data_IF_182026488297
#
_entry.id   IF_182026488297
#
_cell.length_a   1.000
_cell.length_b   1.000
_cell.length_c   1.000
_cell.angle_alpha   90.00
_cell.angle_beta   90.00
_cell.angle_gamma   90.00
#
_symmetry.space_group_name_H-M   'P 1'
#
loop_
_entity.id
_entity.type
_entity.pdbx_description
1 polymer ?
#
# COMPACT_ATOMS: atom_id res chain seq x y z
N UNK A 1 -6.40 -33.56 4.77
CA UNK A 1 -5.49 -32.83 4.07
C UNK A 1 -6.10 -31.73 3.68
N UNK A 2 -5.92 -30.24 4.20
CA UNK A 2 -5.94 -29.05 4.12
C UNK A 2 -5.93 -28.73 2.99
N UNK A 3 -6.71 -28.74 2.04
CA UNK A 3 -6.90 -28.10 0.50
C UNK A 3 -6.55 -26.85 0.35
N UNK A 4 -5.16 -26.54 -0.31
CA UNK A 4 -4.34 -25.48 -0.31
C UNK A 4 -4.85 -24.60 -1.51
N UNK A 5 -5.57 -23.35 -0.55
CA UNK A 5 -5.95 -22.16 -1.32
C UNK A 5 -5.04 -21.86 -2.50
N UNK A 6 -5.75 -21.96 -3.78
CA UNK A 6 -5.24 -21.71 -4.83
C UNK A 6 -5.14 -20.10 -5.22
N UNK A 7 -3.85 -19.22 -5.62
CA UNK A 7 -4.12 -17.81 -5.79
C UNK A 7 -3.88 -17.73 -7.26
N UNK A 8 -4.40 -16.86 -7.93
CA UNK A 8 -4.16 -15.96 -9.23
C UNK A 8 -3.82 -14.33 -9.10
N UNK A 9 -3.02 -14.15 -9.72
CA UNK A 9 -3.17 -12.96 -10.30
C UNK A 9 -3.37 -12.17 -11.39
N UNK A 10 -4.36 -10.68 -11.08
CA UNK A 10 -4.59 -10.33 -12.57
C UNK A 10 -3.99 -8.60 -12.11
N UNK A 11 -3.74 -8.22 -13.70
CA UNK A 11 -3.23 -7.34 -13.99
C UNK A 11 -4.05 -6.22 -14.61
N UNK A 12 -4.20 -5.00 -14.16
CA UNK A 12 -5.26 -3.89 -14.98
C UNK A 12 -4.39 -2.92 -15.03
N UNK A 13 -4.05 -1.99 -16.18
CA UNK A 13 -3.62 -0.66 -16.06
C UNK A 13 -4.10 0.55 -15.39
N UNK A 14 -3.45 1.11 -14.51
CA UNK A 14 -4.07 2.36 -14.01
C UNK A 14 -3.38 3.59 -14.59
N UNK A 15 -4.13 4.13 -15.37
CA UNK A 15 -3.94 4.87 -16.51
C UNK A 15 -5.13 6.07 -16.35
N UNK A 16 -5.28 7.23 -17.22
CA UNK A 16 -6.02 8.09 -17.39
C UNK A 16 -7.65 7.54 -17.52
N UNK A 17 -7.97 5.92 -17.98
CA UNK A 17 -8.93 5.03 -18.65
C UNK A 17 -9.33 4.29 -17.64
N UNK A 18 -8.79 4.41 -16.43
CA UNK A 18 -8.99 2.92 -15.34
C UNK A 18 -10.41 4.11 -14.64
N UNK A 19 -11.17 2.93 -15.04
CA UNK A 19 -12.51 2.86 -14.44
C UNK A 19 -12.76 1.87 -13.41
N UNK A 20 -12.87 2.07 -12.13
CA UNK A 20 -13.34 0.89 -10.89
C UNK A 20 -14.82 0.03 -12.18
N UNK A 21 -14.85 -1.41 -11.73
CA UNK A 21 -15.88 -2.10 -12.30
C UNK A 21 -16.78 -2.55 -10.72
N UNK A 22 -17.68 -2.34 -11.96
CA UNK A 22 -19.17 -2.02 -11.00
C UNK A 22 -20.12 -2.54 -9.41
N UNK A 23 -19.20 -4.18 -9.70
CA UNK A 23 -19.62 -5.10 -8.96
C UNK A 23 -18.93 -5.50 -8.13
N UNK A 24 -17.65 -5.10 -7.81
CA UNK A 24 -16.91 -5.85 -6.81
C UNK A 24 -15.73 -5.09 -6.61
N UNK A 25 -15.47 -3.62 -6.98
CA UNK A 25 -14.14 -2.72 -6.82
C UNK A 25 -15.15 -1.43 -5.80
N UNK A 26 -15.52 -2.10 -4.59
CA UNK A 26 -15.88 -0.68 -4.14
C UNK A 26 -14.90 0.41 -3.06
N UNK A 27 -14.02 -0.39 -2.98
CA UNK A 27 -12.95 0.45 -2.51
C UNK A 27 -11.00 0.65 -2.14
N UNK A 28 -11.00 0.28 -3.38
CA UNK A 28 -9.32 0.49 -3.45
C UNK A 28 -9.03 1.94 -2.96
N UNK A 29 -7.80 2.11 -2.22
CA UNK A 29 -7.31 3.76 -2.00
C UNK A 29 -7.19 4.45 -2.97
N UNK A 30 -7.18 3.87 -4.42
CA UNK A 30 -6.98 4.39 -5.64
C UNK A 30 -8.32 4.59 -6.23
N UNK A 31 -8.94 4.05 -6.05
CA UNK A 31 -10.48 3.48 -6.43
C UNK A 31 -11.40 5.04 -6.30
N UNK A 32 -11.42 5.78 -5.36
CA UNK A 32 -12.29 6.66 -5.58
C UNK A 32 -11.55 8.04 -6.07
N UNK A 33 -10.64 8.20 -6.28
CA UNK A 33 -9.94 9.04 -7.61
C UNK A 33 -10.14 8.67 -8.74
N UNK A 34 -10.34 7.91 -9.10
CA UNK A 34 -11.38 6.95 -10.40
C UNK A 34 -13.05 7.10 -10.38
N UNK A 35 -13.75 7.72 -10.11
CA UNK A 35 -14.46 7.89 -9.71
C UNK A 35 -15.79 9.54 -9.95
N UNK A 36 -16.57 9.55 -10.70
CA UNK A 36 -16.89 10.68 -11.11
C UNK A 36 -16.84 11.32 -12.11
N UNK A 37 -17.85 12.73 -11.96
CA UNK A 37 -17.72 13.42 -13.77
C UNK A 37 -15.70 13.61 -13.81
N UNK A 38 -15.33 14.40 -12.75
CA UNK A 38 -13.86 14.26 -12.95
C UNK A 38 -12.29 12.96 -12.95
N UNK A 39 -13.07 11.85 -13.00
CA UNK A 39 -12.76 11.26 -13.13
C UNK A 39 -11.00 10.69 -13.59
N UNK A 40 -10.98 11.32 -15.25
CA UNK A 40 -9.83 11.24 -16.04
C UNK A 40 -9.24 12.37 -16.08
N UNK A 41 -9.49 13.55 -15.56
CA UNK A 41 -8.62 14.77 -15.05
C UNK A 41 -8.15 14.33 -13.87
N UNK A 42 -8.52 13.66 -12.61
CA UNK A 42 -7.82 13.55 -11.50
C UNK A 42 -7.00 12.27 -11.35
N UNK A 43 -6.70 11.29 -12.54
CA UNK A 43 -5.72 10.39 -12.68
C UNK A 43 -4.78 11.02 -13.37
N UNK A 44 -4.98 11.85 -14.27
CA UNK A 44 -4.18 12.64 -15.33
C UNK A 44 -3.39 13.61 -14.13
N UNK A 45 -4.22 14.10 -13.40
CA UNK A 45 -3.19 14.97 -12.61
C UNK A 45 -2.38 14.25 -11.59
N UNK A 46 -2.96 12.62 -11.01
CA UNK A 46 -2.24 12.09 -10.08
C UNK A 46 -1.12 11.49 -10.95
N UNK A 47 -1.25 10.93 -11.72
CA UNK A 47 0.32 10.60 -12.48
C UNK A 47 1.11 11.38 -13.27
N UNK A 48 0.46 12.78 -13.59
CA UNK A 48 1.24 13.67 -13.55
C UNK A 48 2.49 13.93 -12.56
N UNK A 49 1.72 14.29 -11.30
CA UNK A 49 2.57 14.51 -9.82
C UNK A 49 3.16 13.31 -9.84
N UNK A 50 3.10 11.86 -9.76
CA UNK A 50 3.84 10.82 -9.96
C UNK A 50 5.11 10.75 -10.64
N UNK A 51 4.99 11.00 -12.18
CA UNK A 51 6.25 11.41 -12.99
C UNK A 51 6.91 12.64 -12.83
N UNK A 52 6.23 13.65 -12.81
CA UNK A 52 7.14 15.11 -11.59
C UNK A 52 8.24 14.82 -10.12
N UNK A 53 7.55 13.82 -9.54
CA UNK A 53 8.32 13.29 -8.11
C UNK A 53 9.46 12.58 -8.87
N UNK A 54 9.20 11.72 -9.66
CA UNK A 54 10.18 10.73 -9.99
C UNK A 54 11.51 11.18 -10.47
N UNK A 55 11.03 12.21 -11.17
CA UNK A 55 12.10 12.97 -12.30
C UNK A 55 13.12 13.82 -11.32
N UNK A 56 12.16 14.38 -9.84
CA UNK A 56 12.83 15.06 -8.83
C UNK A 56 13.85 14.23 -8.34
N UNK A 57 13.53 13.08 -8.10
CA UNK A 57 14.81 12.01 -7.60
C UNK A 57 15.41 11.57 -8.23
N UNK A 58 15.46 11.54 -9.54
CA UNK A 58 15.96 10.89 -10.41
C UNK A 58 16.36 11.62 -11.56
N UNK A 59 17.19 12.69 -10.21
CA UNK A 59 17.73 14.47 -10.91
C UNK A 59 19.08 14.07 -12.32
N UNK A 60 19.73 12.79 -11.86
CA UNK A 60 20.94 12.26 -12.41
C UNK A 60 21.06 12.38 -13.99
N UNK A 61 21.92 13.18 -15.10
CA UNK A 61 21.17 13.17 -16.13
C UNK A 61 19.83 13.20 -16.40
N UNK A 62 19.33 14.53 -15.81
CA UNK A 62 18.01 14.40 -16.08
C UNK A 62 17.79 16.15 -15.82
N UNK A 63 18.39 16.90 -16.62
CA UNK A 63 18.12 18.03 -16.25
C UNK A 63 16.78 19.40 -16.51
N UNK A 64 16.15 18.38 -17.34
CA UNK A 64 14.57 19.17 -17.78
C UNK A 64 13.75 18.52 -17.01
N UNK A 65 14.14 17.87 -16.29
CA UNK A 65 13.37 16.78 -14.97
C UNK A 65 11.91 16.11 -16.06
N UNK A 66 12.06 15.92 -17.18
CA UNK A 66 11.05 14.82 -17.77
C UNK A 66 11.59 13.67 -18.33
N UNK A 67 12.67 13.07 -17.98
CA UNK A 67 13.30 11.66 -18.81
C UNK A 67 12.47 10.71 -18.42
N UNK A 68 11.70 10.77 -17.36
CA UNK A 68 11.50 9.14 -16.72
C UNK A 68 9.76 9.19 -17.29
N UNK A 69 9.04 8.24 -17.21
CA UNK A 69 7.51 7.72 -17.22
C UNK A 69 7.47 6.67 -16.22
N UNK A 70 6.14 6.83 -15.24
CA UNK A 70 6.01 5.53 -14.97
C UNK A 70 4.36 5.54 -14.94
N UNK A 71 4.50 3.73 -15.88
CA UNK A 71 3.54 3.25 -16.05
C UNK A 71 3.17 2.23 -14.57
N UNK A 72 1.73 2.51 -14.12
CA UNK A 72 1.20 1.66 -13.26
C UNK A 72 0.59 0.76 -13.54
N UNK A 73 0.43 -0.14 -12.82
CA UNK A 73 -0.22 -1.47 -12.78
C UNK A 73 -0.95 -1.80 -11.30
N UNK A 74 -2.30 -1.83 -10.99
CA UNK A 74 -2.67 -3.09 -10.54
C UNK A 74 -2.95 -4.35 -10.52
N UNK A 75 -2.47 -5.05 -9.54
CA UNK A 75 -1.69 -6.26 -9.16
C UNK A 75 -2.95 -6.64 -8.52
N UNK A 76 -3.73 -7.16 -8.49
CA UNK A 76 -5.11 -8.31 -7.95
C UNK A 76 -4.70 -9.40 -8.15
N UNK A 77 -4.82 -9.91 -6.41
CA UNK A 77 -4.73 -11.30 -6.25
C UNK A 77 -5.95 -11.84 -5.68
N UNK A 78 -6.10 -12.67 -6.52
CA UNK A 78 -7.81 -13.69 -5.94
C UNK A 78 -7.04 -14.78 -5.48
N UNK A 79 -8.43 -15.15 -4.56
CA UNK A 79 -8.22 -16.89 -3.70
C UNK A 79 -9.44 -17.71 -4.18
N UNK A 80 -8.91 -18.55 -4.90
CA UNK A 80 -9.95 -19.81 -4.44
C UNK A 80 -9.33 -20.87 -3.08
N UNK A 81 -10.71 -21.07 -1.92
CA UNK A 81 -10.74 -21.06 -1.10
C UNK A 81 -10.75 -22.79 -1.27
N UNK A 82 -11.75 -23.74 -2.27
CA UNK A 82 -12.63 -24.51 -2.32
C UNK A 82 -11.28 -25.41 -3.60
N UNK A 83 -11.05 -24.22 -4.40
CA UNK A 83 -10.35 -25.20 -5.42
C UNK A 83 -11.66 -25.40 -7.17
N UNK A 84 -12.71 -24.91 -6.63
CA UNK A 84 -13.71 -24.86 -7.48
C UNK A 84 -13.97 -23.88 -8.82
N UNK A 85 -12.58 -23.13 -8.92
CA UNK A 85 -12.56 -22.10 -10.24
C UNK A 85 -13.67 -20.86 -9.28
N UNK A 86 -13.80 -20.69 -7.80
CA UNK A 86 -14.79 -19.38 -7.56
C UNK A 86 -13.47 -19.12 -6.68
N UNK A 87 -13.52 -17.48 -7.30
CA UNK A 87 -12.67 -16.75 -6.49
C UNK A 87 -12.42 -15.60 -6.22
N UNK A 88 -12.23 -14.61 -4.78
CA UNK A 88 -12.47 -13.51 -4.07
C UNK A 88 -11.29 -12.86 -4.10
N UNK A 89 -11.33 -11.95 -4.64
CA UNK A 89 -9.84 -10.66 -4.85
C UNK A 89 -9.76 -10.65 -2.77
N UNK A 90 -8.50 -10.31 -2.38
CA UNK A 90 -8.56 -9.95 -1.31
C UNK A 90 -7.04 -9.00 -0.72
N UNK A 91 -5.69 -9.00 -2.00
CA UNK A 91 -4.71 -8.43 -1.98
C UNK A 91 -5.20 -7.40 -3.09
N UNK A 92 -4.76 -6.07 -3.59
CA UNK A 92 -4.33 -5.33 -4.72
C UNK A 92 -3.43 -4.37 -4.12
N UNK A 93 -2.24 -4.49 -4.92
CA UNK A 93 -1.40 -3.71 -4.62
C UNK A 93 -0.54 -2.93 -6.24
N UNK A 94 0.05 -1.92 -6.28
CA UNK A 94 0.16 -0.99 -7.46
C UNK A 94 1.85 -1.32 -7.55
N UNK A 95 1.93 -1.77 -9.14
CA UNK A 95 3.52 -2.37 -9.47
C UNK A 95 3.50 -0.91 -10.43
N UNK A 96 4.74 -0.61 -10.21
CA UNK A 96 5.53 0.14 -11.13
C UNK A 96 6.24 -0.23 -12.07
N UNK A 97 6.65 0.65 -13.97
CA UNK A 97 7.22 0.00 -14.65
C UNK A 97 7.70 1.37 -14.45
N UNK A 98 9.09 1.86 -15.09
CA UNK A 98 9.63 2.86 -15.28
C UNK A 98 10.22 2.85 -16.87
N UNK A 99 9.76 3.79 -17.51
CA UNK A 99 10.26 4.06 -18.95
C UNK A 99 11.24 5.24 -19.09
N UNK A 100 12.24 5.13 -19.47
CA UNK A 100 13.75 5.92 -19.83
C UNK A 100 13.63 6.31 -20.75
N UNK A 101 13.41 7.30 -21.23
CA UNK A 101 13.02 8.38 -22.65
C UNK A 101 14.73 8.78 -23.45
N UNK A 102 15.66 8.69 -22.64
CA UNK A 102 16.53 8.50 -23.06
C UNK A 102 17.25 7.47 -23.84
N UNK A 103 17.14 6.47 -23.31
CA UNK A 103 17.89 5.23 -23.35
C UNK A 103 17.00 4.29 -24.03
N UNK A 104 14.95 4.35 -24.34
CA UNK A 104 14.62 3.40 -24.26
C UNK A 104 13.94 2.46 -23.72
N UNK A 105 14.45 2.36 -22.60
CA UNK A 105 15.06 1.08 -21.79
C UNK A 105 13.69 1.48 -20.86
N UNK A 106 12.73 0.09 -20.24
CA UNK A 106 12.09 -0.34 -19.27
C UNK A 106 12.87 -0.98 -18.36
N UNK A 107 12.40 -0.42 -17.29
CA UNK A 107 13.06 -0.72 -16.02
C UNK A 107 12.28 -0.85 -14.58
N UNK A 108 12.31 -1.92 -13.93
CA UNK A 108 11.84 -2.52 -13.14
C UNK A 108 11.29 -1.62 -11.57
N UNK A 109 10.37 -1.27 -11.76
CA UNK A 109 9.85 -0.31 -10.21
C UNK A 109 9.72 -1.11 -9.24
N UNK A 110 8.77 -0.85 -8.64
CA UNK A 110 8.93 -0.56 -7.15
C UNK A 110 7.06 -2.05 -6.73
N UNK A 111 6.68 -2.60 -6.68
CA UNK A 111 5.40 -4.21 -5.95
C UNK A 111 5.45 -3.56 -4.81
N UNK A 112 4.04 -3.16 -4.14
CA UNK A 112 3.33 -2.91 -2.72
C UNK A 112 2.87 -2.00 -2.46
N UNK A 113 3.41 -0.51 -3.41
CA UNK A 113 2.05 0.52 -3.71
C UNK A 113 0.85 0.26 -3.43
N UNK A 114 0.54 1.67 -2.42
CA UNK A 114 -0.87 1.47 -2.32
C UNK A 114 -1.69 0.41 -2.02
N UNK A 115 -1.15 -0.73 -1.06
CA UNK A 115 -1.49 -1.55 -0.40
C UNK A 115 -3.13 -1.40 -0.06
N UNK A 116 -3.65 -2.92 -0.49
CA UNK A 116 -5.00 -2.52 -0.17
C UNK A 116 -5.46 -4.36 0.12
N UNK A 117 -6.38 -3.84 1.43
CA UNK A 117 -6.98 -5.78 1.44
C UNK A 117 -8.32 -5.75 1.95
N UNK A 118 -9.16 -6.40 1.26
CA UNK A 118 -10.44 -6.76 2.11
C UNK A 118 -10.34 -7.15 3.45
N UNK A 119 -9.42 -8.32 3.43
CA UNK A 119 -9.40 -9.08 4.80
C UNK A 119 -8.78 -7.48 6.31
N UNK A 120 -8.39 -6.88 5.69
CA UNK A 120 -7.76 -6.00 6.32
C UNK A 120 -8.88 -4.47 7.09
N UNK A 121 -9.50 -4.25 5.37
CA UNK A 121 -11.06 -3.60 5.44
C UNK A 121 -11.97 -4.11 6.44
N UNK A 122 -12.13 -5.29 6.43
CA UNK A 122 -13.17 -5.92 7.45
C UNK A 122 -12.16 -5.72 8.74
N UNK A 123 -11.07 -6.48 9.29
CA UNK A 123 -10.22 -6.41 10.52
C UNK A 123 -10.73 -4.48 11.04
N UNK A 124 -10.47 -3.54 10.23
CA UNK A 124 -10.34 -2.12 10.76
C UNK A 124 -11.68 -1.81 10.99
N UNK A 125 -12.35 -1.95 10.12
CA UNK A 125 -13.75 -1.00 9.66
C UNK A 125 -15.08 -2.35 10.24
N UNK A 126 -14.61 -3.17 10.95
CA UNK A 126 -15.61 -3.97 11.30
C UNK A 126 -15.53 -4.94 12.13
N UNK A 127 -14.58 -5.44 12.64
CA UNK A 127 -14.06 -5.97 13.73
C UNK A 127 -13.70 -5.08 14.93
N UNK A 128 -12.94 -4.46 14.80
CA UNK A 128 -12.54 -3.03 15.95
C UNK A 128 -13.64 -2.51 16.31
N UNK A 129 -14.55 -1.39 15.88
CA UNK A 129 -15.75 -0.75 15.86
C UNK A 129 -16.37 -1.90 16.52
N UNK A 130 -17.28 -3.03 16.33
CA UNK A 130 -17.97 -4.23 17.14
C UNK A 130 -17.74 -4.81 18.50
N UNK A 131 -16.15 -4.77 18.70
CA UNK A 131 -15.30 -4.43 20.13
C UNK A 131 -15.78 -3.54 21.25
N UNK A 132 -15.84 -2.50 20.21
CA UNK A 132 -15.74 -1.36 20.92
C UNK A 132 -14.25 -0.78 21.01
N UNK A 133 -13.26 -1.23 20.46
CA UNK A 133 -11.93 -1.07 20.81
C UNK A 133 -11.60 0.58 20.45
N UNK A 134 -10.70 0.95 21.43
CA UNK A 134 -10.45 2.47 21.42
C UNK A 134 -8.89 2.32 20.57
N UNK A 135 -8.19 3.49 20.37
CA UNK A 135 -7.07 3.72 19.23
C UNK A 135 -5.76 2.48 19.21
N UNK A 136 -5.60 2.20 20.61
CA UNK A 136 -4.56 1.42 21.11
C UNK A 136 -4.80 0.21 21.66
N UNK A 137 -6.42 -0.44 21.23
CA UNK A 137 -6.79 -1.56 22.06
C UNK A 137 -7.48 -1.80 20.52
N UNK A 138 -7.39 -3.65 20.83
CA UNK A 138 -6.86 -4.89 19.67
C UNK A 138 -7.34 -6.02 20.11
N UNK A 139 -7.90 -7.04 19.77
CA UNK A 139 -8.11 -8.77 20.24
C UNK A 139 -6.16 -8.98 19.77
N UNK A 140 -5.91 -10.02 20.58
CA UNK A 140 -4.61 -11.21 20.58
C UNK A 140 -4.61 -11.54 19.19
N UNK A 141 -5.36 -12.12 18.47
CA UNK A 141 -5.23 -12.68 17.07
C UNK A 141 -5.57 -11.68 16.21
N UNK A 142 -5.59 -10.33 16.25
CA UNK A 142 -5.93 -8.86 15.33
C UNK A 142 -5.17 -8.99 14.56
N UNK A 143 -5.28 -9.63 12.73
CA UNK A 143 -4.32 -9.53 11.48
C UNK A 143 -3.74 -11.16 11.50
N UNK A 144 -4.01 -12.01 12.06
CA UNK A 144 -3.47 -13.06 11.91
C UNK A 144 -3.98 -14.26 10.70
N UNK A 145 -5.35 -13.89 10.80
CA UNK A 145 -5.49 -14.94 9.80
C UNK A 145 -4.66 -14.02 8.15
N UNK A 146 -5.16 -12.34 7.98
CA UNK A 146 -4.44 -11.46 7.25
C UNK A 146 -2.88 -11.98 6.78
N UNK A 147 -2.18 -12.09 7.71
CA UNK A 147 -0.86 -12.14 7.93
C UNK A 147 -0.59 -13.25 6.95
N UNK A 148 -0.96 -14.22 7.80
CA UNK A 148 -1.04 -15.86 7.13
C UNK A 148 -1.63 -15.54 5.40
N UNK A 149 -2.82 -14.91 5.01
CA UNK A 149 -2.83 -15.11 3.99
C UNK A 149 -1.99 -14.11 2.58
N UNK A 150 -1.53 -13.18 3.62
CA UNK A 150 -0.57 -12.52 2.74
C UNK A 150 0.87 -13.47 2.88
N UNK A 151 1.04 -14.00 3.80
CA UNK A 151 2.56 -14.92 3.61
C UNK A 151 2.63 -15.78 2.44
N UNK A 152 1.31 -16.83 2.41
CA UNK A 152 0.43 -17.46 1.27
C UNK A 152 0.87 -16.86 0.10
N UNK A 153 0.23 -15.86 -0.32
CA UNK A 153 0.52 -15.02 -1.66
C UNK A 153 2.02 -15.29 -1.96
N UNK A 154 2.70 -14.05 -1.06
CA UNK A 154 4.16 -13.80 -1.46
C UNK A 154 4.82 -15.09 -1.53
N UNK A 155 4.29 -16.45 -1.05
CA UNK A 155 5.37 -17.38 -1.17
C UNK A 155 4.68 -18.42 -2.39
N UNK A 156 3.50 -18.52 -3.11
CA UNK A 156 3.05 -18.83 -4.10
C UNK A 156 3.88 -19.26 -5.15
N UNK A 157 3.80 -20.29 -5.78
CA UNK A 157 4.50 -20.08 -7.10
C UNK A 157 3.93 -18.90 -8.49
N UNK A 158 2.68 -18.92 -8.11
CA UNK A 158 1.79 -17.61 -8.93
C UNK A 158 2.86 -16.03 -8.79
N UNK A 159 2.75 -16.09 -7.50
CA UNK A 159 3.56 -15.13 -7.30
C UNK A 159 5.07 -14.67 -7.76
N UNK A 160 5.76 -15.84 -6.96
CA UNK A 160 7.33 -15.42 -7.86
C UNK A 160 7.59 -15.61 -9.20
N UNK A 161 6.47 -16.66 -10.02
CA UNK A 161 6.42 -16.29 -11.68
C UNK A 161 6.44 -15.11 -12.05
N UNK A 162 5.47 -14.42 -11.33
CA UNK A 162 5.19 -12.56 -11.97
C UNK A 162 6.48 -11.80 -11.35
N UNK A 163 6.80 -11.96 -9.92
CA UNK A 163 7.47 -11.10 -9.46
C UNK A 163 8.68 -11.51 -8.41
N UNK A 164 9.80 -11.25 -8.82
CA UNK A 164 11.71 -11.64 -8.50
C UNK A 164 11.90 -11.11 -7.03
N UNK A 165 11.12 -10.31 -6.59
CA UNK A 165 11.20 -9.41 -5.37
C UNK A 165 9.92 -9.08 -4.85
N UNK A 166 10.10 -9.32 -3.16
CA UNK A 166 9.41 -8.99 -1.84
C UNK A 166 8.53 -7.41 -2.40
N UNK A 167 7.42 -7.37 -1.74
CA UNK A 167 6.75 -5.76 -1.64
C UNK A 167 7.21 -5.12 -1.02
N UNK A 168 7.07 -3.64 -1.21
CA UNK A 168 7.69 -3.37 -0.03
C UNK A 168 6.67 -2.05 -0.26
N UNK A 169 5.86 -2.19 1.19
CA UNK A 169 4.39 -1.41 1.22
C UNK A 169 4.83 -0.45 2.01
N UNK A 170 4.55 1.24 1.36
CA UNK A 170 4.78 2.31 1.77
C UNK A 170 3.38 3.30 1.98
N UNK A 171 3.15 3.93 3.20
CA UNK A 171 1.99 4.26 4.42
C UNK A 171 2.32 5.50 4.57
N UNK A 172 1.37 5.95 4.84
CA UNK A 172 1.57 7.58 6.34
C UNK A 172 1.97 7.03 7.28
N UNK A 173 3.02 7.30 8.06
CA UNK A 173 2.57 7.43 9.57
C UNK A 173 1.68 8.10 10.29
N UNK A 174 1.84 7.13 11.06
CA UNK A 174 0.96 7.74 12.43
C UNK A 174 0.69 8.74 13.18
N UNK A 175 -0.72 9.15 13.29
CA UNK A 175 -1.10 10.55 14.22
C UNK A 175 -0.58 10.05 15.55
N UNK A 176 -0.68 9.03 16.17
CA UNK A 176 -1.01 8.34 17.60
C UNK A 176 0.60 8.07 17.96
N UNK A 177 1.76 8.74 17.24
CA UNK A 177 2.69 8.57 17.24
C UNK A 177 3.95 9.28 17.16
N UNK A 178 4.57 9.73 17.91
CA UNK A 178 5.97 10.88 18.27
C UNK A 178 7.37 10.22 17.17
N UNK A 179 7.98 11.01 16.13
CA UNK A 179 8.67 10.65 15.84
C UNK A 179 10.45 11.42 15.53
N UNK A 180 11.30 10.52 16.08
CA UNK A 180 12.74 11.35 16.36
C UNK A 180 13.36 11.15 14.94
N UNK A 181 14.06 12.01 14.48
CA UNK A 181 15.23 12.33 13.44
C UNK A 181 16.53 11.42 13.69
N UNK A 182 17.06 10.69 13.09
CA UNK A 182 18.12 10.13 13.00
C UNK A 182 19.67 11.17 12.69
N UNK A 183 20.26 10.81 13.02
CA UNK A 183 21.69 11.00 11.86
C UNK A 183 21.93 10.00 10.88
N UNK A 184 21.11 8.97 10.97
CA UNK A 184 21.03 8.24 9.44
C UNK A 184 20.17 8.86 8.14
N UNK A 185 21.04 9.30 7.17
CA UNK A 185 20.45 9.79 5.88
C UNK A 185 21.03 8.34 4.64
N UNK A 186 19.90 8.25 4.17
CA UNK A 186 20.06 7.15 2.98
C UNK A 186 19.92 8.47 1.81
N UNK A 187 20.77 7.78 0.80
CA UNK A 187 20.90 8.61 -0.34
C UNK A 187 19.37 8.42 -1.46
N UNK A 188 18.76 7.99 -1.17
CA UNK A 188 17.43 7.91 -1.81
C UNK A 188 16.25 8.10 -0.50
N UNK A 189 15.84 7.15 0.38
CA UNK A 189 14.65 7.25 0.99
C UNK A 189 15.31 9.13 2.11
N UNK A 190 16.00 9.74 2.19
CA UNK A 190 15.92 10.52 2.50
C UNK A 190 16.61 10.23 4.51
N UNK A 191 16.32 11.03 5.10
CA UNK A 191 16.24 11.12 6.45
C UNK A 191 15.76 10.34 7.36
N UNK A 192 16.74 9.01 7.87
CA UNK A 192 16.05 8.76 8.84
C UNK A 192 15.08 9.26 10.15
N UNK A 193 13.68 8.62 10.49
CA UNK A 193 13.05 8.64 11.78
C UNK A 193 13.03 7.63 12.04
N UNK A 194 12.89 7.35 13.80
CA UNK A 194 12.49 5.94 14.63
C UNK A 194 11.39 7.03 16.15
N UNK A 195 10.61 6.25 15.91
CA UNK A 195 10.08 6.17 17.72
C UNK A 195 9.89 5.23 18.56
N UNK A 196 9.37 5.26 19.46
CA UNK A 196 9.57 5.05 20.61
C UNK A 196 8.72 3.60 21.13
N UNK A 197 7.68 3.23 20.16
CA UNK A 197 6.43 2.50 20.34
C UNK A 197 5.82 2.02 19.25
N UNK A 198 5.79 1.21 18.50
CA UNK A 198 5.04 0.42 17.34
C UNK A 198 3.49 1.15 17.11
N UNK A 199 3.01 1.21 15.91
CA UNK A 199 1.66 1.91 16.29
C UNK A 199 0.67 0.25 15.56
N UNK A 200 -0.22 0.35 16.53
CA UNK A 200 -1.44 -0.71 16.00
C UNK A 200 -1.26 -1.05 14.20
N UNK A 201 -1.04 -0.46 13.34
CA UNK A 201 -0.63 -0.38 11.80
C UNK A 201 0.72 -1.75 11.44
N UNK A 202 1.40 -1.36 12.66
CA UNK A 202 3.26 -1.48 12.46
C UNK A 202 3.07 -2.84 13.00
N UNK A 203 2.10 -2.93 14.31
CA UNK A 203 1.74 -4.51 14.90
C UNK A 203 1.04 -5.39 13.51
N UNK A 204 0.29 -5.02 13.03
CA UNK A 204 -0.83 -5.44 12.29
C UNK A 204 -0.02 -5.90 11.04
N UNK A 205 1.15 -5.19 10.60
CA UNK A 205 2.35 -5.57 9.02
C UNK A 205 3.16 -6.36 9.91
N UNK A 206 3.37 -6.66 11.04
CA UNK A 206 4.40 -7.52 11.53
C UNK A 206 3.82 -8.60 11.52
N UNK A 207 2.81 -9.24 11.49
CA UNK A 207 1.65 -10.13 11.21
C UNK A 207 2.07 -10.99 9.76
N UNK A 208 1.95 -9.90 9.23
CA UNK A 208 2.89 -10.44 7.61
C UNK A 208 3.89 -10.82 7.21
N UNK A 209 5.16 -10.70 8.45
CA UNK A 209 6.38 -10.74 8.37
C UNK A 209 7.37 -9.57 8.19
N UNK A 210 6.18 -8.15 8.49
CA UNK A 210 7.06 -6.71 8.09
C UNK A 210 7.74 -6.34 8.66
N UNK A 211 8.70 -5.47 8.57
CA UNK A 211 9.58 -4.88 9.29
C UNK A 211 9.19 -3.38 8.79
N UNK A 212 8.97 -2.22 9.78
CA UNK A 212 8.92 -1.17 9.20
C UNK A 212 9.92 -0.38 9.47
N UNK A 213 10.26 0.73 8.66
CA UNK A 213 10.92 1.82 8.84
C UNK A 213 10.82 3.04 8.32
N UNK A 214 10.91 4.37 9.06
CA UNK A 214 10.60 5.63 8.54
C UNK A 214 11.26 6.59 7.91
N UNK A 215 11.20 7.20 7.21
CA UNK A 215 12.47 7.91 6.08
C UNK A 215 11.42 9.22 5.55
N UNK A 216 12.19 10.16 5.58
CA UNK A 216 11.73 11.77 4.95
C UNK A 216 12.28 11.29 3.86
N UNK A 217 11.61 11.26 2.31
CA UNK A 217 12.63 11.64 1.23
C UNK A 217 12.86 13.18 1.11
N UNK A 218 14.07 13.43 0.42
CA UNK A 218 14.76 14.94 0.06
C UNK A 218 13.57 15.53 -0.26
N UNK A 219 13.17 16.49 -0.02
CA UNK A 219 11.84 17.49 -0.54
C UNK A 219 10.33 16.89 -0.12
N UNK A 220 10.35 15.96 0.78
CA UNK A 220 9.34 15.49 1.26
C UNK A 220 8.91 16.41 2.56
N UNK A 221 7.65 16.61 2.65
CA UNK A 221 7.37 17.30 4.36
C UNK A 221 7.36 16.45 5.72
N UNK A 222 7.04 14.92 4.95
CA UNK A 222 6.86 13.95 6.59
C UNK A 222 7.41 12.75 6.14
N UNK A 223 8.28 12.31 7.01
CA UNK A 223 8.30 10.52 7.11
C UNK A 223 7.41 10.04 6.38
N UNK A 224 7.98 8.62 5.80
CA UNK A 224 6.65 7.67 4.95
C UNK A 224 7.04 6.23 6.03
N UNK A 225 6.25 5.42 6.07
CA UNK A 225 6.42 4.32 6.83
C UNK A 225 6.91 3.32 5.42
N UNK A 226 7.66 2.60 5.82
CA UNK A 226 8.37 1.80 4.50
C UNK A 226 7.88 -0.12 5.74
N UNK A 227 7.44 -0.59 5.14
CA UNK A 227 7.40 -2.09 5.83
C UNK A 227 7.34 -3.00 4.20
N UNK A 228 8.64 -3.86 4.83
CA UNK A 228 9.04 -4.61 4.05
C UNK A 228 9.92 -6.00 4.92
N UNK A 229 9.59 -7.22 4.25
CA UNK A 229 10.51 -8.58 4.76
C UNK A 229 11.49 -8.47 4.58
N UNK A 230 12.59 -7.73 3.89
CA UNK A 230 14.08 -8.03 3.55
C UNK A 230 14.41 -6.53 3.79
N UNK A 231 15.95 -6.30 3.94
CA UNK A 231 16.27 -4.95 4.35
C UNK A 231 16.40 -4.17 3.16
N UNK A 232 15.73 -2.97 3.27
CA UNK A 232 15.39 -1.95 2.61
C UNK A 232 16.21 -1.23 2.02
N UNK A 233 17.34 -1.38 2.93
CA UNK A 233 18.36 -0.27 2.25
C UNK A 233 19.56 -0.88 1.12
N UNK A 234 19.51 -1.79 0.79
CA UNK A 234 20.62 -3.11 0.22
C UNK A 234 19.48 -4.11 -0.72
N UNK A 235 18.01 -4.53 -0.43
CA UNK A 235 17.67 -5.36 -1.01
C UNK A 235 16.55 -4.65 -2.28
N UNK A 236 16.79 -3.32 -2.63
CA UNK A 236 15.98 -2.59 -3.88
C UNK A 236 17.06 -1.40 -4.60
N UNK A 237 16.83 -1.21 -5.90
CA UNK A 237 17.62 -0.36 -6.48
C UNK A 237 16.94 1.05 -5.95
N UNK A 238 17.91 2.04 -6.44
CA UNK A 238 17.29 2.97 -6.36
C UNK A 238 16.51 3.95 -7.32
N UNK A 239 16.12 3.25 -8.48
CA UNK A 239 14.89 3.53 -9.51
C UNK A 239 13.30 3.01 -8.44
N UNK A 240 13.75 1.61 -8.55
CA UNK A 240 12.71 0.76 -7.04
C UNK A 240 12.35 1.70 -6.12
N UNK A 241 13.27 2.62 -5.17
CA UNK A 241 13.22 3.10 -4.11
C UNK A 241 12.47 4.37 -4.71
N UNK A 242 12.92 5.44 -5.67
CA UNK A 242 12.17 6.55 -5.85
C UNK A 242 10.97 6.01 -6.87
N UNK A 243 10.32 5.01 -7.46
CA UNK A 243 9.14 4.73 -7.60
C UNK A 243 8.18 4.36 -6.43
N UNK A 244 8.55 3.92 -5.69
CA UNK A 244 7.69 3.87 -4.04
C UNK A 244 7.47 4.92 -3.90
N UNK A 245 8.39 6.33 -3.39
CA UNK A 245 8.53 7.34 -2.83
C UNK A 245 8.11 8.28 -3.72
N UNK A 246 7.92 8.52 -5.07
CA UNK A 246 6.91 8.87 -5.79
C UNK A 246 5.33 9.21 -5.82
N UNK A 247 5.28 7.68 -6.07
CA UNK A 247 3.42 6.90 -6.50
C UNK A 247 3.22 7.15 -4.91
N UNK A 248 3.95 7.02 -3.64
CA UNK A 248 3.11 6.92 -2.58
C UNK A 248 3.11 8.42 -1.55
N UNK A 249 4.07 9.21 -2.08
CA UNK A 249 4.07 10.91 -1.59
C UNK A 249 3.09 11.11 -2.13
N UNK A 250 2.86 11.25 -3.49
CA UNK A 250 2.32 12.05 -4.56
C UNK A 250 0.68 11.60 -4.01
N UNK A 251 0.20 10.68 -3.72
CA UNK A 251 -0.95 9.78 -3.26
C UNK A 251 -1.27 10.42 -1.83
N UNK A 252 -0.20 9.93 -1.08
CA UNK A 252 -0.14 10.89 0.17
C UNK A 252 -0.71 12.73 0.22
N UNK A 253 -0.19 12.99 -0.52
CA UNK A 253 -0.14 14.96 -0.84
C UNK A 253 -1.73 14.82 -1.60
N UNK A 254 -2.50 14.06 -1.44
CA UNK A 254 -3.79 14.33 -1.97
C UNK A 254 -4.91 13.50 -0.54
N UNK A 255 -4.37 12.69 -0.08
CA UNK A 255 -4.94 11.62 0.66
C UNK A 255 -5.08 12.59 2.49
N UNK A 256 -3.84 13.09 2.56
CA UNK A 256 -3.48 13.74 3.87
C UNK A 256 -2.67 14.68 4.02
N UNK A 257 -3.08 16.02 3.11
CA UNK A 257 -2.66 17.00 2.69
C UNK A 257 -1.83 17.85 3.76
N UNK A 258 -2.71 17.50 5.36
CA UNK A 258 -2.20 18.07 6.53
C UNK A 258 -1.01 17.62 7.05
N UNK A 259 -0.66 16.60 6.26
CA UNK A 259 0.76 15.90 6.87
C UNK A 259 1.56 15.94 5.69
N UNK A 260 1.32 15.75 4.39
CA UNK A 260 2.19 15.50 3.39
C UNK A 260 2.31 17.30 1.98
N UNK A 261 1.27 17.33 2.23
CA UNK A 261 1.63 19.00 1.52
C UNK A 261 1.43 20.58 2.56
N UNK A 262 1.89 20.00 3.49
CA UNK A 262 2.36 21.21 4.50
C UNK A 262 3.53 21.92 4.18
N UNK A 263 3.00 23.27 4.73
CA UNK A 263 3.89 23.94 4.70
C UNK A 263 4.96 24.26 5.40
N UNK A 264 5.18 23.59 6.17
CA UNK A 264 5.94 23.25 7.42
C UNK A 264 6.69 21.67 7.68
N UNK A 265 8.07 21.53 7.16
CA UNK A 265 8.32 19.61 6.96
C UNK A 265 8.90 19.58 8.67
N UNK A 266 8.57 18.43 8.88
CA UNK A 266 9.19 17.48 10.00
C UNK A 266 10.21 18.11 10.24
N UNK A 267 10.16 18.42 11.87
CA UNK A 267 11.39 19.02 12.80
C UNK A 267 12.18 17.82 12.63
N UNK A 268 12.93 17.97 14.23
CA UNK A 268 13.49 16.98 14.61
C UNK A 268 12.91 16.16 15.36
N UNK A 269 11.62 16.31 16.15
CA UNK A 269 10.87 15.94 16.77
C UNK A 269 9.33 16.11 16.50
N UNK A 270 8.85 15.20 15.65
CA UNK A 270 7.41 15.45 14.78
C UNK A 270 6.35 14.60 14.80
N UNK A 271 5.40 15.03 15.26
CA UNK A 271 3.99 14.18 15.35
C UNK A 271 2.82 15.00 14.61
N UNK A 272 2.73 13.82 13.74
CA UNK A 272 1.27 14.31 12.72
C UNK A 272 0.46 14.64 12.78
N UNK A 273 -0.18 15.66 12.37
CA UNK A 273 -1.66 16.16 12.88
C UNK A 273 -2.72 16.18 11.19
N UNK A 274 -4.20 15.97 11.53
CA UNK A 274 -4.80 15.87 10.32
C UNK A 274 -5.67 17.30 10.86
N UNK A 275 -5.29 17.68 12.03
CA UNK A 275 -6.26 19.17 12.26
C UNK A 275 -4.83 20.16 11.84
N UNK A 276 -3.51 20.31 11.19
CA UNK A 276 -2.89 20.78 11.19
C UNK A 276 -3.64 21.97 9.56
N UNK A 277 -3.28 23.17 9.84
CA UNK A 277 -3.94 24.17 9.07
C UNK A 277 -3.38 24.63 7.66
N UNK A 278 -1.93 24.79 8.28
CA UNK A 278 -1.07 25.38 7.30
C UNK A 278 -0.44 24.15 6.40
N UNK A 279 -1.37 24.29 4.85
CA UNK A 279 -1.12 22.96 4.25
C UNK A 279 -1.80 23.56 2.51
N UNK A 280 -1.42 23.13 1.60
CA UNK A 280 -1.99 23.14 0.41
C UNK A 280 -2.86 22.11 0.00
N UNK A 281 -3.63 22.74 -1.02
CA UNK A 281 -4.48 21.26 -1.29
C UNK A 281 -4.24 21.16 -2.45
N UNK A 282 -4.46 19.87 -3.92
CA UNK A 282 -3.98 19.63 -4.57
C UNK A 282 -5.12 20.05 -5.79
N UNK A 283 -5.09 20.37 -6.86
CA UNK A 283 -6.31 20.37 -7.32
C UNK A 283 -6.96 18.83 -8.10
N UNK A 284 -7.27 17.98 -7.27
CA UNK A 284 -7.17 16.83 -7.50
C UNK A 284 -8.39 16.65 -6.46
N UNK A 285 -9.54 16.12 -7.00
CA UNK A 285 -10.51 16.52 -6.06
C UNK A 285 -10.73 14.55 -5.33
N UNK A 286 -10.91 14.77 -3.87
CA UNK A 286 -10.64 13.44 -3.53
C UNK A 286 -11.80 13.54 -2.46
N UNK A 287 -12.95 12.65 -2.26
CA UNK A 287 -13.88 12.19 -1.23
C UNK A 287 -13.16 11.38 -0.13
N UNK A 288 -12.84 11.83 1.00
CA UNK A 288 -12.57 11.29 2.52
C UNK A 288 -13.76 11.08 3.07
N UNK A 289 -14.91 11.31 2.87
CA UNK A 289 -16.25 11.19 3.58
C UNK A 289 -16.65 10.06 3.22
N UNK A 290 -16.60 9.66 1.37
CA UNK A 290 -17.30 8.84 0.53
C UNK A 290 -16.15 7.56 0.77
N UNK A 291 -14.92 7.57 0.67
CA UNK A 291 -13.80 7.03 0.90
C UNK A 291 -13.86 5.46 2.64
N UNK A 292 -14.00 6.46 3.58
CA UNK A 292 -14.50 5.93 4.79
C UNK A 292 -15.55 4.82 4.58
N UNK A 293 -16.72 5.79 3.92
CA UNK A 293 -17.97 4.80 3.67
C UNK A 293 -17.91 3.43 3.08
N UNK A 294 -17.16 3.78 1.87
CA UNK A 294 -16.39 2.44 1.10
C UNK A 294 -15.75 1.78 1.66
N UNK A 295 -14.66 1.98 2.98
CA UNK A 295 -14.17 1.17 3.29
C UNK A 295 -15.19 -0.22 4.20
N UNK A 296 -15.95 1.01 4.80
CA UNK A 296 -16.70 0.31 5.75
C UNK A 296 -17.75 -1.29 4.94
N UNK A 297 -18.12 -0.34 3.79
CA UNK A 297 -19.03 -1.30 2.84
C UNK A 297 -18.30 -2.47 2.67
N UNK A 298 -16.85 -1.96 1.92
CA UNK A 298 -16.10 -3.60 1.86
C UNK A 298 -15.32 -4.38 2.44
N UNK A 299 -15.78 -4.06 3.95
CA UNK A 299 -15.42 -4.69 5.34
C UNK A 299 -16.61 -5.56 5.62
N UNK A 300 -17.86 -5.07 5.07
CA UNK A 300 -18.84 -5.66 5.22
C UNK A 300 -19.33 -6.68 4.40
N UNK A 301 -19.23 -6.43 3.09
CA UNK A 301 -19.10 -7.44 2.19
C UNK A 301 -18.13 -8.44 2.07
N UNK A 302 -16.84 -8.12 2.73
CA UNK A 302 -16.19 -9.22 2.84
C UNK A 302 -16.78 -10.25 3.80
N UNK A 303 -16.87 -9.97 4.78
CA UNK A 303 -17.19 -10.77 6.28
C UNK A 303 -19.03 -11.20 5.49
N UNK A 304 -19.90 -10.80 5.00
CA UNK A 304 -20.81 -11.83 4.29
C UNK A 304 -20.19 -12.69 2.98
N UNK A 305 -19.26 -12.67 2.16
CA UNK A 305 -18.92 -13.09 1.34
C UNK A 305 -17.56 -14.23 1.30
N UNK A 306 -16.43 -13.77 2.07
CA UNK A 306 -15.31 -14.67 2.64
C UNK A 306 -15.37 -15.03 3.52
N UNK A 307 -15.43 -14.10 5.03
CA UNK A 307 -15.36 -14.64 6.46
C UNK A 307 -16.31 -15.75 7.01
N UNK A 308 -17.51 -15.17 6.58
CA UNK A 308 -18.75 -16.13 7.52
C UNK A 308 -18.92 -17.22 6.33
N UNK A 309 -18.86 -17.39 4.74
CA UNK A 309 -19.31 -18.31 4.31
C UNK A 309 -17.89 -19.41 4.52
N UNK A 310 -16.70 -18.80 4.66
CA UNK A 310 -15.42 -20.04 4.49
C UNK A 310 -15.17 -20.07 6.04
N UNK A 311 -15.81 -19.90 7.48
CA UNK A 311 -14.88 -19.18 8.30
C UNK A 311 -14.36 -20.42 8.46
N UNK A 312 -15.10 -21.84 8.98
CA UNK A 312 -14.28 -22.51 9.71
C UNK A 312 -13.39 -23.66 8.40
N UNK A 313 -13.54 -23.37 7.25
CA UNK A 313 -12.11 -23.88 6.13
C UNK A 313 -11.28 -22.49 6.73
N UNK A 314 -11.45 -21.33 6.64
CA UNK A 314 -10.24 -20.07 7.23
C UNK A 314 -9.64 -20.57 8.58
N UNK A 315 -10.50 -20.96 9.34
CA UNK A 315 -10.02 -21.32 10.65
C UNK A 315 -8.83 -22.69 11.00
N UNK A 316 -9.44 -23.55 10.15
CA UNK A 316 -8.59 -24.59 10.21
C UNK A 316 -7.48 -24.72 9.50
N UNK A 317 -7.29 -23.95 8.16
CA UNK A 317 -6.30 -23.38 7.49
C UNK A 317 -5.62 -22.46 8.26
N UNK A 318 -5.80 -21.80 8.77
CA UNK A 318 -5.07 -20.33 9.27
C UNK A 318 -4.55 -21.46 10.72
N UNK A 319 -4.81 -22.37 11.38
CA UNK A 319 -4.50 -23.30 12.83
C UNK A 319 -2.79 -24.20 11.90
N UNK A 320 -3.59 -23.95 10.96
CA UNK A 320 -1.96 -25.20 10.34
C UNK A 320 -1.12 -24.60 8.70
N UNK A 321 -1.49 -23.47 9.03
CA UNK A 321 -0.73 -22.97 8.26
C UNK A 321 1.19 -22.54 8.68
N UNK A 322 1.83 -23.30 8.04
CA UNK A 322 3.05 -22.69 7.67
C UNK A 322 4.00 -22.51 6.60
N UNK A 323 4.81 -21.78 6.73
CA UNK A 323 5.91 -21.09 5.54
C UNK A 323 6.36 -22.17 4.38
N UNK A 324 6.68 -23.13 5.56
CA UNK A 324 7.42 -24.73 4.77
C UNK A 324 6.29 -25.16 3.16
N UNK A 325 5.12 -25.18 4.11
CA UNK A 325 3.83 -25.79 3.20
C UNK A 325 3.46 -24.76 1.88
N UNK A 326 3.53 -24.02 2.43
CA UNK A 326 3.44 -22.49 1.13
C UNK A 326 4.09 -22.59 -0.61
N UNK A 327 5.42 -23.41 -0.01
CA UNK A 327 6.57 -23.43 -1.63
C UNK A 327 6.38 -24.61 -2.21
N UNK A 328 5.79 -25.92 -1.39
CA UNK A 328 6.21 -27.15 -1.98
C UNK A 328 4.42 -27.71 -2.58
N UNK A 329 4.28 -27.28 -3.80
CA UNK A 329 3.17 -27.62 -4.76
C UNK A 329 4.26 -28.16 -6.15
#
# INVERSE_FOLDING_TARGET
MSNKFACTIKRIRFDENYAPADSTRLTTNFANLARGEHREENLRRTLAMINNRFNTLASCDNPNADRYSLEIDIISAELDVEGNGQTFPFIEMLKSTITDHKTNERIEGMIGNSFSSYVRDYDFSVVLPALGCKFNEKPEDFGDLHGKLYQHLINSDVFKAEFKKQPVICLSVSTTKTYYRTANVHPILGVEYTNDDYSRTDDYFAKMGLSVRYFKPENATAPLAFYSANNLLSGYTDFELISAISTMESFQKIYRPEIYNTNAAAGLVYQPSLSFGDYSLTRIVYDRVERGQLAVKQGKWTEENFIQPYKDILNEWAANFSIENAGAA
#
